data_IF_780354512192
#
_entry.id   IF_780354512192
#
_cell.length_a   1.000
_cell.length_b   1.000
_cell.length_c   1.000
_cell.angle_alpha   90.00
_cell.angle_beta   90.00
_cell.angle_gamma   90.00
#
_symmetry.space_group_name_H-M   'P 1'
#
loop_
_entity.id
_entity.type
_entity.pdbx_description
1 polymer ?
#
# COMPACT_ATOMS: atom_id res chain seq x y z
N UNK A 1 -16.34 1.00 -16.80
CA UNK A 1 -15.09 1.89 -16.71
C UNK A 1 -13.93 0.81 -16.23
N UNK A 2 -13.02 0.31 -16.90
CA UNK A 2 -12.20 -0.20 -15.70
C UNK A 2 -11.07 1.07 -15.59
N UNK A 3 -10.99 1.35 -13.96
CA UNK A 3 -10.50 2.36 -13.59
C UNK A 3 -8.90 1.37 -13.51
N UNK A 4 -7.52 1.54 -14.53
CA UNK A 4 -6.21 1.46 -14.06
C UNK A 4 -5.85 1.67 -12.85
N UNK A 5 -5.37 0.77 -11.95
CA UNK A 5 -4.70 1.56 -10.58
C UNK A 5 -3.56 2.22 -11.03
N UNK A 6 -4.05 4.05 -10.16
CA UNK A 6 -2.53 4.70 -10.42
C UNK A 6 -1.44 4.37 -9.29
N UNK A 7 -0.76 3.84 -9.85
CA UNK A 7 0.53 3.66 -8.68
C UNK A 7 1.54 5.42 -9.28
N UNK A 8 1.87 5.85 -7.74
CA UNK A 8 2.75 7.10 -7.16
C UNK A 8 3.76 6.45 -6.48
N UNK A 9 5.31 6.70 -6.76
CA UNK A 9 6.28 6.62 -6.20
C UNK A 9 6.19 7.51 -5.09
N UNK A 10 6.32 8.74 -4.40
CA UNK A 10 6.65 9.79 -3.44
C UNK A 10 7.86 9.65 -3.18
N UNK A 11 8.74 8.27 -2.90
CA UNK A 11 9.91 8.32 -2.73
C UNK A 11 10.33 6.79 -2.56
N UNK A 12 11.46 6.76 -2.42
CA UNK A 12 12.28 4.94 -2.28
C UNK A 12 11.42 4.25 -1.39
N UNK A 13 10.62 4.76 -0.43
CA UNK A 13 10.42 3.77 0.46
C UNK A 13 8.88 3.83 0.98
N UNK A 14 8.19 4.97 0.33
CA UNK A 14 6.67 5.12 -0.10
C UNK A 14 6.11 5.65 -0.88
N UNK A 15 4.92 4.91 -1.24
CA UNK A 15 4.44 3.94 -2.34
C UNK A 15 2.81 4.58 -2.17
N UNK A 16 1.88 4.92 -3.60
CA UNK A 16 0.49 5.13 -3.37
C UNK A 16 -0.03 4.21 -4.29
N UNK A 17 -1.42 3.80 -4.05
CA UNK A 17 -2.42 3.31 -4.98
C UNK A 17 -2.88 3.78 -5.16
N UNK A 18 -3.64 4.46 -6.04
CA UNK A 18 -5.18 4.91 -6.53
C UNK A 18 -5.93 4.37 -7.19
N UNK A 19 -7.13 3.66 -6.77
CA UNK A 19 -7.70 2.99 -8.25
C UNK A 19 -9.72 3.31 -7.24
N UNK A 20 -10.56 3.46 -8.13
CA UNK A 20 -11.83 3.52 -8.14
C UNK A 20 -12.12 4.62 -7.04
N UNK A 21 -11.02 5.81 -7.03
CA UNK A 21 -11.16 6.95 -6.05
C UNK A 21 -10.71 6.29 -4.33
N UNK A 22 -10.53 5.11 -4.19
CA UNK A 22 -9.63 4.62 -3.03
C UNK A 22 -8.20 4.71 -3.13
N UNK A 23 -7.61 5.02 -2.30
CA UNK A 23 -6.10 5.08 -1.92
C UNK A 23 -5.15 4.48 -0.85
N UNK A 24 -4.60 3.72 -1.38
CA UNK A 24 -3.55 2.77 -0.22
C UNK A 24 -2.62 2.99 0.00
N UNK A 25 -1.96 3.52 0.90
CA UNK A 25 -0.27 4.05 0.91
C UNK A 25 0.45 2.74 1.33
N UNK A 26 1.58 2.98 0.95
CA UNK A 26 2.91 1.76 1.43
C UNK A 26 4.05 2.80 2.07
N UNK A 27 4.24 2.28 3.22
CA UNK A 27 5.88 2.76 3.59
C UNK A 27 6.60 2.04 4.02
N UNK A 28 7.38 1.93 4.07
CA UNK A 28 8.69 1.30 4.80
C UNK A 28 8.87 1.55 5.89
N UNK A 29 8.43 0.82 7.03
CA UNK A 29 8.69 1.14 8.26
C UNK A 29 10.34 0.29 9.35
N UNK A 30 11.16 1.28 9.31
CA UNK A 30 12.99 0.97 9.86
C UNK A 30 12.33 0.32 11.04
N UNK A 31 12.24 -0.93 11.87
CA UNK A 31 11.92 -1.15 13.31
C UNK A 31 12.77 -2.55 13.59
N UNK A 32 14.11 -2.46 13.17
CA UNK A 32 15.12 -3.47 13.30
C UNK A 32 14.06 -4.85 12.96
N UNK A 33 14.38 -5.70 13.54
CA UNK A 33 13.75 -7.12 12.99
C UNK A 33 12.46 -7.26 13.02
N UNK A 34 11.54 -6.17 13.37
CA UNK A 34 10.09 -6.12 13.13
C UNK A 34 10.17 -5.13 11.58
N UNK A 35 11.54 -4.54 10.62
CA UNK A 35 11.37 -3.73 9.60
C UNK A 35 10.79 -4.22 8.24
N UNK A 36 9.83 -3.98 7.94
CA UNK A 36 9.14 -3.89 6.92
C UNK A 36 8.17 -3.12 6.19
N UNK A 37 7.33 -3.27 4.87
CA UNK A 37 6.33 -2.89 4.55
C UNK A 37 5.00 -2.41 5.07
N UNK A 38 4.59 -1.63 5.73
CA UNK A 38 3.15 -1.25 5.87
C UNK A 38 2.13 -0.31 5.25
N UNK A 39 1.22 -1.12 5.58
CA UNK A 39 0.17 -1.01 4.27
C UNK A 39 -1.06 -0.12 5.18
N UNK A 40 -1.48 1.21 4.34
CA UNK A 40 -2.22 2.13 4.98
C UNK A 40 -3.26 2.70 4.02
N UNK A 41 -5.09 2.19 4.84
CA UNK A 41 -6.33 2.18 4.10
C UNK A 41 -6.24 3.73 4.97
N UNK A 42 -6.14 4.97 4.18
CA UNK A 42 -6.05 6.19 5.21
C UNK A 42 -5.01 6.27 6.12
N UNK A 43 -5.68 6.48 7.35
CA UNK A 43 -4.93 6.59 8.81
C UNK A 43 -4.93 5.24 9.45
N UNK A 44 -5.77 4.43 9.30
CA UNK A 44 -5.57 2.72 9.65
C UNK A 44 -4.58 1.72 8.96
N UNK A 45 -3.52 1.24 10.08
CA UNK A 45 -2.53 0.74 9.69
C UNK A 45 -3.77 -0.99 9.20
N UNK A 46 -3.34 -1.51 8.28
CA UNK A 46 -3.67 -2.67 8.06
C UNK A 46 -2.91 -3.95 7.87
N UNK A 47 -1.57 -4.06 7.30
CA UNK A 47 -0.85 -4.92 7.51
C UNK A 47 0.70 -4.48 7.44
N UNK A 48 1.84 -5.43 8.22
CA UNK A 48 3.25 -4.99 7.61
C UNK A 48 2.93 -6.36 6.77
N UNK A 49 3.71 -6.38 6.05
CA UNK A 49 4.75 -7.33 4.95
C UNK A 49 6.17 -6.82 5.10
N UNK A 50 6.91 -8.23 4.97
CA UNK A 50 8.18 -8.42 4.78
C UNK A 50 8.88 -7.76 3.62
N UNK A 51 8.07 -8.09 2.39
CA UNK A 51 8.89 -7.78 1.12
C UNK A 51 7.75 -6.56 0.45
N UNK A 52 8.09 -5.58 -0.64
CA UNK A 52 7.54 -4.59 -1.37
C UNK A 52 6.27 -5.39 -2.00
N UNK A 53 6.44 -6.39 -3.03
CA UNK A 53 5.91 -7.47 -3.45
C UNK A 53 4.40 -7.73 -2.65
N UNK A 54 4.75 -8.16 -1.99
CA UNK A 54 3.80 -8.85 -0.78
C UNK A 54 2.62 -7.47 -0.17
N UNK A 55 3.17 -6.45 -0.31
CA UNK A 55 2.49 -5.07 -0.05
C UNK A 55 1.92 -4.39 -0.71
N UNK A 56 2.26 -4.50 -2.10
CA UNK A 56 1.77 -4.12 -3.33
C UNK A 56 0.90 -4.76 -3.80
N UNK A 57 0.54 -6.36 -3.79
CA UNK A 57 -0.86 -7.62 -3.78
C UNK A 57 -1.70 -7.20 -2.82
N UNK A 58 -1.64 -6.76 -1.46
CA UNK A 58 -2.19 -6.19 -0.71
C UNK A 58 -3.10 -5.02 -0.88
N UNK A 59 -2.35 -3.74 -1.02
CA UNK A 59 -2.90 -2.41 -1.69
C UNK A 59 -3.63 -3.10 -2.49
N UNK A 60 -3.39 -3.56 -3.41
CA UNK A 60 -4.23 -4.10 -5.14
C UNK A 60 -5.61 -4.20 -4.31
N UNK A 61 -5.47 -5.29 -3.92
CA UNK A 61 -6.64 -6.10 -3.44
C UNK A 61 -7.67 -5.03 -2.01
N UNK A 62 -7.17 -4.15 -1.30
CA UNK A 62 -7.44 -3.57 -0.78
C UNK A 62 -8.48 -2.25 -1.45
N UNK A 63 -7.16 -1.76 -2.60
CA UNK A 63 -7.95 -0.69 -3.74
C UNK A 63 -8.74 -1.03 -4.56
N UNK A 64 -9.19 -2.73 -4.55
CA UNK A 64 -10.04 -2.92 -5.40
C UNK A 64 -11.35 -3.69 -4.58
N UNK A 65 -11.31 -4.01 -3.87
CA UNK A 65 -12.72 -4.53 -2.80
C UNK A 65 -12.76 -3.20 -1.91
N UNK A 66 -13.54 -2.97 -1.95
CA UNK A 66 -14.00 -1.42 -1.03
C UNK A 66 -14.22 -1.89 -0.19
N UNK A 67 -13.62 -1.30 1.12
CA UNK A 67 -13.76 -1.70 2.56
C UNK A 67 -15.00 -1.39 3.67
#
# INVERSE_FOLDING_TARGET
MSSNPIWTKEDSLTYTVELDGRRVDLRYEASGFQSGWAVYAGNKLVERCGELMQARGLAMALASKGL
#
